data_IF_615836869927
#
_entry.id   IF_615836869927
#
_cell.length_a   1.000
_cell.length_b   1.000
_cell.length_c   1.000
_cell.angle_alpha   90.00
_cell.angle_beta   90.00
_cell.angle_gamma   90.00
#
_symmetry.space_group_name_H-M   'P 1'
#
loop_
_entity.id
_entity.type
_entity.pdbx_description
1 polymer ?
#
# COMPACT_ATOMS: atom_id res chain seq x y z
N UNK A 1 -1.84 -2.54 -3.37
CA UNK A 1 -0.28 -2.13 -2.72
C UNK A 1 -0.49 -3.52 -1.37
N UNK A 2 1.15 -3.98 -2.01
CA UNK A 2 1.37 -5.09 -1.61
C UNK A 2 2.24 -5.22 -0.92
N UNK A 3 2.52 -5.67 0.57
CA UNK A 3 3.58 -5.71 1.39
C UNK A 3 4.70 -7.01 1.49
N UNK A 4 5.59 -7.32 2.35
CA UNK A 4 6.54 -8.83 1.99
C UNK A 4 5.07 -9.40 3.04
N UNK A 5 4.54 -10.83 2.34
CA UNK A 5 4.12 -12.01 3.54
C UNK A 5 5.45 -12.65 4.38
N UNK A 6 4.61 -13.39 5.15
CA UNK A 6 5.19 -14.04 6.24
C UNK A 6 6.49 -15.04 5.65
N UNK A 7 5.88 -15.90 4.77
CA UNK A 7 6.61 -17.03 3.96
C UNK A 7 7.20 -16.56 2.73
N UNK A 8 8.28 -15.38 3.00
CA UNK A 8 8.43 -14.41 2.01
C UNK A 8 9.92 -15.56 1.06
N UNK A 9 10.17 -17.11 1.60
CA UNK A 9 10.95 -17.98 0.52
C UNK A 9 10.07 -18.82 -0.45
N UNK A 10 8.39 -18.95 0.10
CA UNK A 10 7.71 -19.48 -0.09
C UNK A 10 6.73 -18.68 -0.41
N UNK A 11 6.45 -17.93 -1.36
CA UNK A 11 5.28 -16.69 -1.11
C UNK A 11 3.80 -17.77 -1.75
N UNK A 12 2.79 -17.59 -1.74
CA UNK A 12 1.13 -17.87 -2.60
C UNK A 12 1.14 -16.50 -2.71
N UNK A 13 0.56 -16.40 -3.45
CA UNK A 13 -0.94 -15.62 -4.13
C UNK A 13 -0.99 -14.85 -3.42
N UNK A 14 -1.09 -13.29 -3.02
CA UNK A 14 -1.99 -12.75 -1.96
C UNK A 14 -3.29 -13.13 -2.22
N UNK A 15 -3.84 -12.99 -0.54
CA UNK A 15 -5.24 -12.89 -0.69
C UNK A 15 -6.13 -11.43 0.04
N UNK A 16 -6.78 -11.17 -0.41
CA UNK A 16 -7.51 -9.89 0.96
C UNK A 16 -7.48 -10.12 1.72
N UNK A 17 -7.62 -11.36 2.53
CA UNK A 17 -7.51 -11.87 3.95
C UNK A 17 -6.69 -12.44 4.25
N UNK A 18 -5.14 -12.70 3.34
CA UNK A 18 -3.60 -13.01 4.06
C UNK A 18 -3.78 -11.19 4.71
N UNK A 19 -2.97 -12.14 5.93
CA UNK A 19 -2.49 -11.27 6.99
C UNK A 19 -0.87 -11.46 6.85
N UNK A 20 0.13 -10.62 7.33
CA UNK A 20 1.42 -11.10 8.23
C UNK A 20 1.65 -10.84 9.46
N UNK A 21 2.87 -11.21 10.08
CA UNK A 21 3.10 -11.02 11.48
C UNK A 21 4.13 -10.43 11.32
N UNK A 22 5.17 -10.22 10.22
CA UNK A 22 6.61 -10.10 10.14
C UNK A 22 6.47 -9.47 8.87
N UNK A 23 7.31 -8.47 8.51
CA UNK A 23 8.11 -7.76 7.64
C UNK A 23 6.93 -6.92 6.99
N UNK A 24 5.84 -7.22 6.76
CA UNK A 24 4.75 -5.85 6.26
C UNK A 24 5.16 -4.85 6.93
N UNK A 25 4.55 -3.43 6.31
CA UNK A 25 4.31 -2.33 6.36
C UNK A 25 3.14 -1.95 7.18
N UNK A 26 3.31 -1.85 8.26
CA UNK A 26 1.97 -1.26 9.33
C UNK A 26 1.61 -0.02 9.70
N UNK A 27 2.50 1.09 9.30
CA UNK A 27 1.65 2.50 9.16
C UNK A 27 2.13 3.20 7.85
N UNK A 28 1.30 4.22 6.98
CA UNK A 28 1.95 4.12 5.69
C UNK A 28 0.84 5.34 5.05
N UNK A 29 0.97 5.96 4.25
CA UNK A 29 -0.03 6.72 3.46
C UNK A 29 0.32 6.72 1.78
N UNK A 30 -0.73 6.14 1.35
CA UNK A 30 -0.77 5.76 -0.63
C UNK A 30 -1.43 7.51 -0.72
N UNK A 31 -0.70 7.93 -1.64
CA UNK A 31 -0.54 9.41 -2.26
C UNK A 31 -0.34 9.72 -3.67
N UNK A 32 -1.14 11.15 -3.83
CA UNK A 32 -0.84 11.53 -4.85
C UNK A 32 -0.36 13.13 -4.91
N UNK A 33 0.22 13.45 -6.09
CA UNK A 33 0.57 15.04 -6.39
C UNK A 33 -0.21 16.08 -6.83
N UNK A 34 -1.03 16.96 -6.23
CA UNK A 34 -1.79 17.71 -6.62
C UNK A 34 -1.40 18.93 -7.31
N UNK A 35 -0.46 18.92 -7.59
CA UNK A 35 0.12 20.40 -8.49
C UNK A 35 0.72 20.97 -7.51
N UNK A 36 0.93 21.33 -6.46
CA UNK A 36 1.55 21.69 -5.31
C UNK A 36 2.12 21.28 -4.00
N UNK A 37 1.36 20.14 -3.74
CA UNK A 37 2.13 19.11 -2.32
C UNK A 37 1.30 17.68 -2.93
N UNK A 38 1.40 16.82 -1.86
CA UNK A 38 1.51 15.14 -1.84
C UNK A 38 0.50 15.15 -0.78
N UNK A 39 -0.92 14.85 -1.32
CA UNK A 39 -2.08 14.72 -0.31
C UNK A 39 -2.39 13.40 -0.83
N UNK A 40 -3.04 12.38 0.71
CA UNK A 40 -3.66 11.33 0.85
C UNK A 40 -4.78 10.82 -0.39
N UNK A 41 -4.88 9.75 -1.12
CA UNK A 41 -5.77 9.30 -1.69
C UNK A 41 -7.07 9.45 -0.87
N UNK A 42 -8.63 9.10 -0.87
CA UNK A 42 -9.41 8.72 0.13
C UNK A 42 -9.20 7.47 0.72
N UNK A 43 -9.04 7.02 2.22
CA UNK A 43 -8.67 5.68 2.49
C UNK A 43 -6.92 5.55 2.68
N UNK A 44 -6.16 6.71 2.23
CA UNK A 44 -4.70 6.40 1.74
C UNK A 44 -3.89 5.96 3.13
N UNK A 45 -4.99 6.70 4.39
CA UNK A 45 -3.85 6.99 5.66
C UNK A 45 -4.11 5.91 6.39
N UNK A 46 -3.00 5.16 6.45
CA UNK A 46 -3.72 3.62 6.85
C UNK A 46 -2.58 2.90 8.57
N UNK A 47 -3.54 3.18 9.33
CA UNK A 47 -2.69 2.70 10.40
C UNK A 47 -3.01 0.77 10.95
N UNK A 48 -1.86 0.38 11.69
CA UNK A 48 -2.20 -1.08 12.07
C UNK A 48 -2.50 -1.87 11.02
N UNK A 49 -1.66 -1.87 9.72
CA UNK A 49 -2.10 -2.66 8.84
C UNK A 49 -1.49 -4.22 9.38
N UNK A 50 -2.66 -5.61 9.02
CA UNK A 50 -1.81 -6.31 8.97
C UNK A 50 -1.96 -7.19 8.12
N UNK A 51 -2.45 -6.29 6.91
CA UNK A 51 -3.07 -7.05 5.44
C UNK A 51 -1.75 -7.08 4.25
N UNK A 52 -1.25 -8.26 4.01
CA UNK A 52 -0.35 -8.16 2.93
C UNK A 52 -0.88 -7.64 1.79
N UNK A 53 -2.21 -7.84 1.49
CA UNK A 53 -2.48 -7.11 0.52
C UNK A 53 -3.71 -5.83 0.98
N UNK A 54 -3.11 -4.59 0.17
CA UNK A 54 -4.24 -3.42 0.87
C UNK A 54 -4.81 -3.52 -0.34
N UNK A 55 -6.11 -2.73 -0.84
CA UNK A 55 -6.96 -2.11 -1.97
C UNK A 55 -7.41 -1.13 -1.40
N UNK A 56 -7.47 0.04 -2.36
CA UNK A 56 -7.75 1.31 -2.09
C UNK A 56 -9.24 1.82 -3.32
N UNK A 57 -10.39 2.03 -3.31
CA UNK A 57 -11.18 1.97 -4.14
C UNK A 57 -11.64 3.34 -3.61
N UNK A 58 -11.39 4.83 -4.90
CA UNK A 58 -11.80 5.89 -4.44
C UNK A 58 -12.46 6.45 -5.60
N UNK A 59 -12.87 7.69 -6.10
CA UNK A 59 -13.41 8.29 -7.03
C UNK A 59 -12.13 8.61 -7.96
N UNK A 60 -12.48 8.70 -9.29
CA UNK A 60 -11.19 8.68 -10.29
C UNK A 60 -10.07 10.42 -9.93
N UNK A 61 -8.90 9.98 -9.90
CA UNK A 61 -8.04 11.38 -9.71
C UNK A 61 -7.22 11.49 -10.26
N UNK A 62 -7.05 12.67 -11.31
CA UNK A 62 -5.84 13.16 -12.24
C UNK A 62 -4.65 13.66 -11.38
N UNK A 63 -3.57 13.04 -11.83
CA UNK A 63 -2.45 12.83 -11.45
C UNK A 63 -1.25 12.73 -11.61
N UNK A 64 -0.02 13.51 -11.94
CA UNK A 64 1.18 12.93 -12.54
C UNK A 64 2.22 11.90 -11.85
N UNK A 65 1.56 12.03 -10.11
CA UNK A 65 2.54 11.24 -9.41
C UNK A 65 1.71 10.21 -8.60
N UNK A 66 2.26 9.65 -7.96
CA UNK A 66 1.81 8.55 -6.82
C UNK A 66 3.17 8.04 -6.02
N UNK A 67 2.73 8.33 -4.82
CA UNK A 67 3.82 7.37 -4.21
C UNK A 67 3.02 6.41 -2.42
N UNK A 68 3.97 5.87 -2.26
CA UNK A 68 3.76 5.36 -0.89
C UNK A 68 4.62 5.36 0.25
N UNK A 69 4.42 6.51 1.53
CA UNK A 69 4.79 7.29 2.54
C UNK A 69 4.87 5.97 3.32
N UNK A 70 5.77 5.59 4.09
CA UNK A 70 6.13 4.72 4.87
C UNK A 70 6.84 4.56 6.22
N UNK A 71 5.88 5.24 7.24
CA UNK A 71 6.35 5.51 8.58
C UNK A 71 6.67 4.35 9.33
N UNK A 72 6.04 3.27 9.46
CA UNK A 72 5.99 1.81 10.37
C UNK A 72 6.32 0.63 9.59
N UNK A 73 7.28 -0.47 9.80
CA UNK A 73 6.78 -1.56 9.42
C UNK A 73 7.58 -2.66 10.60
N UNK A 74 7.10 -4.25 10.53
CA UNK A 74 7.23 -4.77 10.96
C UNK A 74 8.60 -5.56 10.76
N UNK A 75 9.88 -5.54 11.97
CA UNK A 75 11.10 -5.33 11.03
C UNK A 75 11.81 -4.21 10.92
N UNK A 76 13.04 -4.43 10.60
CA UNK A 76 13.79 -3.16 10.71
C UNK A 76 13.34 -2.67 8.82
N UNK A 77 12.77 -2.69 7.94
CA UNK A 77 13.05 -2.30 6.22
C UNK A 77 11.51 -2.38 6.32
N UNK A 78 11.25 -1.30 5.46
CA UNK A 78 10.07 -0.63 4.45
C UNK A 78 9.89 -1.76 3.35
N UNK A 79 9.15 -2.78 3.21
CA UNK A 79 8.81 -3.87 2.17
C UNK A 79 7.60 -3.83 1.38
N UNK A 80 8.00 -2.44 0.58
CA UNK A 80 6.88 -2.50 -0.50
C UNK A 80 6.94 -3.80 -1.86
N UNK A 81 6.19 -4.90 -1.91
CA UNK A 81 6.36 -5.71 -3.24
C UNK A 81 6.10 -5.70 -4.37
N UNK A 82 4.44 -4.78 -4.12
CA UNK A 82 4.07 -4.26 -5.85
C UNK A 82 2.83 -3.07 -5.29
N UNK A 83 2.94 -2.31 -6.46
CA UNK A 83 2.03 -0.87 -6.44
C UNK A 83 1.49 -1.29 -7.62
N UNK A 84 0.29 -1.42 -7.63
CA UNK A 84 -0.55 -1.32 -8.65
C UNK A 84 -1.85 0.13 -8.79
N UNK A 85 -1.92 0.73 -9.84
CA UNK A 85 -2.57 2.09 -9.83
C UNK A 85 -3.81 1.92 -11.42
N UNK A 86 -5.23 1.65 -10.89
CA UNK A 86 -5.44 1.37 -12.19
C UNK A 86 -6.42 2.76 -12.70
N UNK A 87 -6.73 3.18 -13.98
CA UNK A 87 -7.53 3.69 -14.68
C UNK A 87 -9.13 3.29 -14.19
N UNK A 88 -9.76 4.22 -14.32
CA UNK A 88 -11.36 3.91 -14.78
C UNK A 88 -11.70 3.35 -15.99
N UNK A 89 -12.58 2.30 -15.64
CA UNK A 89 -12.91 1.92 -16.98
C UNK A 89 -13.96 3.29 -17.76
N UNK A 90 -12.97 3.92 -18.92
CA UNK A 90 -13.82 4.19 -19.97
C UNK A 90 -15.38 3.98 -20.51
#
# INVERSE_FOLDING_TARGET
MFTLQDNSASPSVPTLQMTFSRFGIVHFEVQYWNGAGWVDVPGGNVVNNNKVWRQFVFAPITTQRIRVLVSSSEYYLSRIVEVEAWTASQ
#
